data_IF_450493495299
#
_entry.id   IF_450493495299
#
_cell.length_a   1.000
_cell.length_b   1.000
_cell.length_c   1.000
_cell.angle_alpha   90.00
_cell.angle_beta   90.00
_cell.angle_gamma   90.00
#
_symmetry.space_group_name_H-M   'P 1'
#
loop_
_entity.id
_entity.type
_entity.pdbx_description
1 polymer ?
#
# COMPACT_ATOMS: atom_id res chain seq x y z
N UNK A 1 -14.72 -29.52 -8.54
CA UNK A 1 -14.09 -28.52 -9.39
C UNK A 1 -12.77 -28.37 -9.74
N UNK A 2 -12.06 -28.30 -11.08
CA UNK A 2 -11.06 -28.70 -10.83
C UNK A 2 -9.58 -27.33 -10.72
N UNK A 3 -8.83 -27.49 -10.06
CA UNK A 3 -7.88 -26.63 -9.98
C UNK A 3 -7.04 -25.73 -10.98
N UNK A 4 -7.41 -27.00 -12.23
CA UNK A 4 -6.57 -26.64 -13.80
C UNK A 4 -6.54 -25.12 -14.42
N UNK A 5 -7.82 -24.83 -14.20
CA UNK A 5 -8.76 -23.65 -14.94
C UNK A 5 -8.09 -22.02 -14.43
N UNK A 6 -7.48 -22.01 -13.06
CA UNK A 6 -7.08 -20.76 -12.37
C UNK A 6 -5.50 -20.59 -13.00
N UNK A 7 -5.29 -22.28 -14.02
CA UNK A 7 -3.35 -22.07 -14.21
C UNK A 7 -3.44 -21.21 -15.40
N UNK A 8 -4.66 -21.60 -16.39
CA UNK A 8 -4.11 -20.86 -17.58
C UNK A 8 -4.36 -19.24 -17.48
N UNK A 9 -5.04 -18.83 -16.63
CA UNK A 9 -5.13 -16.97 -16.69
C UNK A 9 -3.99 -16.39 -16.35
N UNK A 10 -3.12 -17.48 -15.53
CA UNK A 10 -1.71 -16.31 -15.48
C UNK A 10 -0.84 -16.64 -16.29
N UNK A 11 -1.45 -17.12 -17.56
CA UNK A 11 -0.19 -17.22 -18.70
C UNK A 11 -0.08 -16.06 -19.41
N UNK A 12 -0.65 -14.58 -19.13
CA UNK A 12 0.05 -13.85 -19.94
C UNK A 12 1.37 -13.31 -19.82
N UNK A 13 2.00 -13.43 -21.03
CA UNK A 13 3.58 -13.26 -20.81
C UNK A 13 3.48 -11.45 -20.38
N UNK A 14 3.92 -11.32 -19.13
CA UNK A 14 3.87 -9.53 -18.93
C UNK A 14 5.26 -9.03 -19.11
N UNK A 15 5.43 -8.64 -20.09
CA UNK A 15 6.31 -7.41 -20.50
C UNK A 15 5.77 -6.37 -20.37
N UNK A 16 6.92 -5.55 -19.35
CA UNK A 16 6.92 -4.47 -18.00
C UNK A 16 7.49 -3.61 -18.48
N UNK A 17 7.69 -2.29 -18.10
CA UNK A 17 8.04 -1.37 -18.46
C UNK A 17 8.55 -0.23 -17.27
N UNK A 18 8.88 0.88 -17.44
CA UNK A 18 9.25 1.88 -16.30
C UNK A 18 8.23 2.56 -16.18
N UNK A 19 8.16 3.93 -17.45
CA UNK A 19 8.58 4.50 -18.26
C UNK A 19 9.13 6.03 -17.98
N UNK A 20 10.58 5.72 -18.53
CA UNK A 20 10.47 7.54 -17.79
C UNK A 20 10.59 8.40 -18.88
N UNK A 21 9.36 9.18 -18.79
CA UNK A 21 8.81 10.27 -19.81
C UNK A 21 10.20 11.14 -19.57
N UNK A 22 11.04 11.86 -20.49
CA UNK A 22 11.52 13.06 -20.31
C UNK A 22 10.84 14.30 -21.22
N UNK A 23 10.10 15.48 -20.64
CA UNK A 23 9.88 16.81 -20.87
C UNK A 23 8.37 16.71 -21.87
N UNK A 24 7.01 17.30 -21.36
CA UNK A 24 6.08 17.66 -21.94
C UNK A 24 6.21 17.27 -23.46
N UNK A 25 4.94 16.21 -23.11
CA UNK A 25 3.46 16.13 -24.24
C UNK A 25 3.08 14.99 -23.18
N UNK A 26 3.22 14.48 -22.22
CA UNK A 26 2.11 13.46 -21.08
C UNK A 26 1.05 14.34 -21.37
N UNK A 27 0.69 15.58 -21.63
CA UNK A 27 -1.26 15.82 -21.36
C UNK A 27 -1.79 15.35 -22.62
N UNK A 28 -1.21 15.24 -23.68
CA UNK A 28 -1.69 14.39 -24.80
C UNK A 28 -2.11 13.41 -24.85
N UNK A 29 -0.99 12.20 -24.52
CA UNK A 29 -1.65 10.71 -23.86
C UNK A 29 -2.26 10.51 -22.53
N UNK A 30 -2.52 10.97 -22.13
CA UNK A 30 -3.01 11.02 -20.78
C UNK A 30 -4.44 12.13 -20.49
N UNK A 31 -4.95 12.37 -22.00
CA UNK A 31 -6.47 13.32 -22.08
C UNK A 31 -7.46 12.53 -21.99
N UNK A 32 -7.95 11.04 -21.60
CA UNK A 32 -8.61 10.30 -22.09
C UNK A 32 -9.23 10.01 -19.84
N UNK A 33 -8.11 9.66 -19.70
CA UNK A 33 -8.22 9.94 -18.13
C UNK A 33 -6.57 9.22 -17.39
N UNK A 34 -6.39 9.44 -16.20
CA UNK A 34 -5.34 9.27 -15.59
C UNK A 34 -5.41 7.35 -14.89
N UNK A 35 -5.81 6.70 -15.76
CA UNK A 35 -6.33 5.08 -15.51
C UNK A 35 -6.35 4.28 -16.42
N UNK A 36 -7.08 5.04 -17.76
CA UNK A 36 -6.78 4.51 -19.33
C UNK A 36 -6.32 4.82 -20.15
N UNK A 37 -5.65 4.41 -21.15
CA UNK A 37 -4.65 4.83 -22.52
C UNK A 37 -5.57 3.97 -23.14
N UNK A 38 -6.55 4.38 -24.15
CA UNK A 38 -6.94 3.84 -25.41
C UNK A 38 -8.28 2.88 -24.87
N UNK A 39 -8.68 2.91 -23.66
CA UNK A 39 -10.09 1.90 -23.49
C UNK A 39 -8.93 0.77 -22.28
N UNK A 40 -7.76 0.70 -22.21
CA UNK A 40 -6.90 0.13 -21.68
C UNK A 40 -6.83 0.06 -20.48
N UNK A 41 -6.66 -0.51 -19.13
CA UNK A 41 -6.41 0.17 -17.77
C UNK A 41 -5.08 0.20 -17.74
N UNK A 42 -4.51 1.17 -17.06
CA UNK A 42 -3.07 1.12 -17.00
C UNK A 42 -3.08 1.83 -14.97
N UNK A 43 -1.90 1.34 -14.46
CA UNK A 43 -1.83 1.75 -13.17
C UNK A 43 -0.57 2.62 -12.99
N UNK A 44 -0.48 4.05 -12.27
CA UNK A 44 0.37 4.96 -12.40
C UNK A 44 1.06 4.38 -10.99
N UNK A 45 2.29 4.18 -10.84
CA UNK A 45 3.03 3.99 -9.84
C UNK A 45 3.58 5.58 -8.95
N UNK A 46 3.68 6.70 -9.71
CA UNK A 46 3.39 7.46 -8.82
C UNK A 46 2.77 8.98 -9.69
N UNK A 47 1.89 9.59 -9.28
CA UNK A 47 1.39 11.36 -9.98
C UNK A 47 2.23 11.51 -10.77
N UNK A 48 1.71 11.83 -12.12
CA UNK A 48 2.45 12.65 -13.05
C UNK A 48 2.45 13.64 -12.41
N UNK A 49 3.66 14.39 -12.44
CA UNK A 49 3.80 15.81 -11.80
C UNK A 49 4.15 16.91 -12.82
N UNK A 50 3.10 17.38 -13.27
CA UNK A 50 2.90 18.27 -14.69
C UNK A 50 3.75 19.83 -14.50
N UNK A 51 4.08 19.91 -13.10
CA UNK A 51 4.32 21.30 -13.11
C UNK A 51 5.84 21.35 -13.15
N UNK A 52 6.67 19.96 -12.84
CA UNK A 52 8.25 19.71 -12.83
C UNK A 52 8.45 18.51 -13.55
N UNK A 53 8.90 19.24 -15.48
CA UNK A 53 9.06 18.03 -16.61
C UNK A 53 10.57 17.28 -16.11
N UNK A 54 10.99 17.01 -15.25
CA UNK A 54 12.06 16.91 -14.73
C UNK A 54 11.46 15.40 -14.12
N UNK A 55 10.66 15.17 -13.60
CA UNK A 55 9.88 13.99 -12.67
C UNK A 55 9.51 13.09 -13.23
N UNK A 56 10.50 11.79 -13.20
CA UNK A 56 9.62 10.84 -14.07
C UNK A 56 8.59 10.18 -13.69
N UNK A 57 7.74 9.64 -14.54
CA UNK A 57 6.21 9.53 -14.48
C UNK A 57 6.77 7.80 -14.88
N UNK A 58 6.18 6.74 -13.75
CA UNK A 58 6.54 5.64 -13.58
C UNK A 58 4.74 4.40 -13.62
N UNK A 59 4.67 4.32 -14.29
CA UNK A 59 3.72 3.03 -15.42
C UNK A 59 3.15 1.81 -15.63
N UNK A 60 2.74 0.61 -14.87
CA UNK A 60 2.85 -0.53 -14.94
C UNK A 60 1.50 -0.52 -16.00
N UNK A 61 2.43 -1.95 -16.85
CA UNK A 61 1.43 -2.58 -17.96
C UNK A 61 1.60 -3.67 -17.82
N UNK A 62 0.05 -4.05 -18.26
CA UNK A 62 -0.10 -5.16 -17.91
C UNK A 62 -0.39 -6.32 -19.54
N UNK A 63 -0.45 -5.62 -20.82
CA UNK A 63 -1.07 -6.51 -21.53
C UNK A 63 0.27 -5.85 -22.68
N UNK A 64 0.43 -6.98 -23.56
CA UNK A 64 1.80 -6.81 -24.28
C UNK A 64 1.28 -5.49 -25.41
N UNK A 65 -0.10 -5.80 -26.07
CA UNK A 65 -0.46 -4.74 -26.78
C UNK A 65 -0.49 -3.19 -26.26
N UNK A 66 -1.31 -3.15 -25.50
CA UNK A 66 -0.64 -1.59 -24.76
C UNK A 66 0.57 -1.08 -24.66
N UNK A 67 1.36 -1.97 -24.41
CA UNK A 67 2.71 -2.09 -24.16
C UNK A 67 3.23 -1.51 -25.45
N UNK A 68 3.15 -2.16 -26.61
CA UNK A 68 3.54 -2.35 -28.35
C UNK A 68 3.17 -0.44 -28.57
N UNK A 69 2.02 -0.31 -28.61
CA UNK A 69 0.83 0.88 -28.49
C UNK A 69 1.64 1.79 -28.00
N UNK A 70 2.02 1.61 -26.81
CA UNK A 70 2.75 2.91 -26.34
C UNK A 70 3.92 3.28 -26.01
N UNK A 71 4.78 2.23 -26.60
CA UNK A 71 6.40 2.54 -27.13
C UNK A 71 6.61 3.06 -28.44
N UNK A 72 5.26 2.58 -29.35
CA UNK A 72 4.87 3.23 -30.78
C UNK A 72 4.65 4.95 -31.13
N UNK A 73 3.98 5.28 -29.98
CA UNK A 73 3.33 6.52 -29.75
C UNK A 73 4.27 7.06 -28.59
N UNK A 74 5.17 6.91 -27.62
CA UNK A 74 6.05 7.34 -27.05
C UNK A 74 7.46 7.84 -28.39
N UNK A 75 7.59 6.84 -28.99
CA UNK A 75 8.76 7.17 -30.37
C UNK A 75 8.26 8.22 -31.08
N UNK A 76 6.82 8.06 -31.99
CA UNK A 76 6.76 9.44 -32.57
C UNK A 76 6.55 10.70 -31.99
N UNK A 77 6.21 10.53 -30.50
CA UNK A 77 6.62 11.85 -30.10
C UNK A 77 7.42 12.25 -29.42
N UNK A 78 8.76 11.68 -30.14
CA UNK A 78 10.13 11.99 -29.16
C UNK A 78 10.36 11.90 -28.03
N UNK A 79 9.40 11.12 -27.22
CA UNK A 79 9.94 10.96 -26.04
C UNK A 79 10.58 9.87 -25.36
N UNK A 80 11.75 10.03 -24.34
CA UNK A 80 12.92 9.01 -24.28
C UNK A 80 11.78 8.04 -22.79
N UNK A 81 12.23 6.94 -23.07
CA UNK A 81 11.80 6.06 -21.82
C UNK A 81 12.55 4.93 -21.66
N UNK A 82 12.39 4.28 -20.85
CA UNK A 82 13.35 3.09 -20.25
C UNK A 82 12.78 1.96 -19.55
N UNK A 83 13.46 0.93 -20.01
CA UNK A 83 12.67 -0.23 -19.68
C UNK A 83 13.37 -0.57 -17.48
N UNK A 84 12.69 -0.76 -16.86
CA UNK A 84 13.69 -0.62 -15.10
C UNK A 84 12.98 -2.41 -14.70
N UNK A 85 12.23 -2.72 -15.00
CA UNK A 85 11.72 -4.16 -14.74
C UNK A 85 10.81 -4.74 -15.97
N UNK A 86 11.52 -5.59 -16.59
CA UNK A 86 10.80 -6.41 -17.81
C UNK A 86 10.00 -7.37 -17.26
N UNK A 87 9.74 -7.91 -16.17
CA UNK A 87 9.08 -8.72 -15.78
C UNK A 87 9.01 -8.82 -13.79
N UNK A 88 7.91 -8.14 -14.02
CA UNK A 88 7.37 -7.62 -12.46
C UNK A 88 6.39 -9.02 -11.80
N UNK A 89 6.25 -10.33 -12.63
CA UNK A 89 5.84 -11.09 -12.25
C UNK A 89 6.70 -12.40 -11.70
N UNK A 90 7.96 -12.28 -12.33
CA UNK A 90 8.72 -12.42 -11.87
C UNK A 90 9.71 -12.15 -10.60
N UNK A 91 9.80 -10.79 -10.53
CA UNK A 91 10.18 -10.18 -9.31
C UNK A 91 9.40 -10.48 -8.13
N UNK A 92 7.87 -10.29 -8.28
CA UNK A 92 7.14 -10.59 -7.04
C UNK A 92 7.50 -12.23 -6.50
N UNK A 93 7.31 -13.24 -7.60
CA UNK A 93 7.85 -14.41 -7.28
C UNK A 93 9.11 -14.82 -6.66
N UNK A 94 10.38 -14.13 -7.03
CA UNK A 94 11.26 -13.71 -6.56
C UNK A 94 11.26 -13.59 -4.87
N UNK A 95 10.20 -12.19 -4.94
CA UNK A 95 10.37 -12.15 -3.32
C UNK A 95 9.51 -13.10 -2.62
N UNK A 96 8.22 -13.77 -3.29
CA UNK A 96 7.57 -14.66 -2.37
C UNK A 96 8.36 -16.01 -1.96
N UNK A 97 9.51 -16.55 -2.91
CA UNK A 97 10.24 -17.19 -2.61
C UNK A 97 11.22 -17.08 -1.73
N UNK A 98 11.52 -15.97 -1.54
CA UNK A 98 12.77 -15.31 -0.38
C UNK A 98 11.53 -15.16 0.71
N UNK A 99 10.69 -14.87 1.01
CA UNK A 99 9.99 -15.07 2.15
C UNK A 99 9.65 -15.95 2.89
N UNK A 100 9.23 -17.47 2.17
CA UNK A 100 9.42 -18.66 2.22
C UNK A 100 10.13 -19.17 3.52
N UNK A 101 11.39 -18.80 2.31
CA UNK A 101 12.75 -19.55 3.29
C UNK A 101 13.04 -19.32 4.54
N UNK A 102 12.25 -17.93 5.15
CA UNK A 102 12.30 -17.52 6.76
C UNK A 102 11.02 -17.99 7.33
N UNK A 103 10.10 -18.32 6.88
CA UNK A 103 8.60 -18.72 7.24
C UNK A 103 9.05 -19.39 8.73
N UNK A 104 10.54 -20.46 9.23
CA UNK A 104 10.54 -21.45 10.09
C UNK A 104 11.78 -20.16 11.05
N UNK A 105 11.65 -19.40 11.10
CA UNK A 105 12.65 -18.20 12.08
C UNK A 105 11.72 -18.07 13.42
N UNK A 106 12.46 -18.29 14.39
CA UNK A 106 11.71 -18.44 16.01
C UNK A 106 11.81 -17.08 16.34
N UNK A 107 12.54 -16.09 15.92
CA UNK A 107 12.90 -15.04 16.41
C UNK A 107 12.16 -13.79 15.24
N UNK A 108 11.35 -12.56 15.75
CA UNK A 108 10.76 -11.67 14.30
C UNK A 108 12.24 -11.19 14.29
N UNK A 109 12.60 -11.31 13.01
CA UNK A 109 12.94 -10.27 11.99
C UNK A 109 13.13 -9.11 11.41
N UNK A 110 13.07 -8.03 12.12
CA UNK A 110 13.34 -6.37 11.20
C UNK A 110 13.48 -6.40 10.19
N UNK A 111 14.60 -7.29 9.39
CA UNK A 111 14.88 -7.04 7.78
C UNK A 111 14.14 -7.83 6.44
N UNK A 112 12.56 -8.49 7.29
CA UNK A 112 12.08 -8.91 6.24
C UNK A 112 10.35 -8.21 6.09
N UNK A 113 9.91 -8.18 5.20
CA UNK A 113 8.12 -8.30 5.48
C UNK A 113 7.79 -9.55 5.73
N UNK A 114 6.22 -8.83 6.87
CA UNK A 114 5.69 -10.22 7.63
C UNK A 114 3.99 -9.77 6.95
N UNK A 115 3.40 -11.40 7.09
CA UNK A 115 2.04 -11.33 6.77
C UNK A 115 1.27 -10.59 8.40
N UNK A 116 0.04 -10.03 7.69
CA UNK A 116 -0.37 -9.88 8.93
C UNK A 116 -0.35 -10.78 10.37
N UNK A 117 -0.90 -11.89 9.83
CA UNK A 117 -0.83 -12.49 10.85
C UNK A 117 0.60 -13.20 11.78
N UNK A 118 1.88 -12.85 11.21
CA UNK A 118 2.86 -13.23 11.62
C UNK A 118 3.08 -11.83 12.36
N UNK A 119 2.74 -10.60 12.24
CA UNK A 119 2.92 -9.59 13.08
C UNK A 119 2.22 -9.45 13.98
N UNK A 120 0.99 -9.75 13.97
CA UNK A 120 -0.67 -10.15 15.13
C UNK A 120 -0.30 -11.36 15.85
N UNK A 121 0.82 -12.11 15.46
CA UNK A 121 1.59 -13.07 16.69
C UNK A 121 2.65 -12.74 17.60
N UNK A 122 3.58 -11.97 16.81
CA UNK A 122 4.67 -11.14 17.46
C UNK A 122 4.04 -9.85 18.66
N UNK A 123 3.08 -9.66 18.01
CA UNK A 123 2.76 -8.67 19.00
C UNK A 123 1.64 -9.28 20.00
N UNK A 124 1.60 -10.11 20.42
CA UNK A 124 1.30 -10.97 21.55
C UNK A 124 2.39 -11.41 22.54
N UNK A 125 3.47 -11.80 21.87
CA UNK A 125 4.42 -12.18 22.89
C UNK A 125 5.06 -11.36 23.88
N UNK A 126 5.55 -12.49 24.93
CA UNK A 126 6.31 -11.59 26.00
C UNK A 126 7.23 -10.57 25.88
N UNK A 127 8.05 -11.07 24.50
CA UNK A 127 9.37 -9.68 24.44
C UNK A 127 9.07 -8.24 24.02
N UNK A 128 7.32 -7.78 23.77
CA UNK A 128 6.95 -7.03 23.65
C UNK A 128 6.57 -6.51 24.92
N UNK A 129 6.19 -7.27 25.99
CA UNK A 129 5.21 -7.16 26.71
C UNK A 129 5.87 -6.66 28.17
N UNK A 130 6.20 -4.57 27.98
CA UNK A 130 6.68 -4.23 28.96
C UNK A 130 5.90 -3.14 30.01
N UNK A 131 6.11 -2.07 30.71
CA UNK A 131 5.39 -1.59 31.51
C UNK A 131 4.90 -0.02 31.02
N UNK A 132 5.81 0.12 29.84
CA UNK A 132 6.20 0.96 28.95
C UNK A 132 5.49 0.96 27.53
N UNK A 133 4.87 -0.28 27.34
CA UNK A 133 4.10 -0.64 26.19
C UNK A 133 2.82 -0.76 26.33
N UNK A 134 1.62 -0.66 25.38
CA UNK A 134 -0.21 -0.83 25.58
C UNK A 134 0.05 -1.43 24.20
N UNK A 135 -0.79 -2.64 23.72
CA UNK A 135 -1.48 -3.27 22.96
C UNK A 135 -2.47 -2.93 22.92
N UNK A 136 -3.41 -2.74 22.05
CA UNK A 136 -4.64 -2.58 21.66
C UNK A 136 -5.45 -2.37 20.00
N UNK A 137 -6.48 -1.97 19.83
CA UNK A 137 -6.46 -2.04 17.85
C UNK A 137 -7.97 -0.88 18.32
N UNK A 138 -7.46 -0.13 17.31
CA UNK A 138 -8.24 0.67 16.78
C UNK A 138 -9.55 0.93 16.69
N UNK A 139 -10.32 -0.70 16.23
CA UNK A 139 -11.48 -1.16 15.29
C UNK A 139 -11.12 -1.85 14.55
N UNK A 140 -12.30 -2.63 13.88
CA UNK A 140 -12.30 -3.87 13.22
C UNK A 140 -12.41 -3.19 11.36
N UNK A 141 -11.49 -4.04 10.62
CA UNK A 141 -11.95 -3.92 8.86
C UNK A 141 -12.92 -3.91 8.61
N UNK A 142 -13.24 -3.98 7.21
CA UNK A 142 -14.29 -4.33 6.56
C UNK A 142 -14.92 -5.74 6.63
N UNK A 143 -13.67 -6.42 6.74
CA UNK A 143 -14.00 -7.81 6.58
C UNK A 143 -13.61 -8.47 8.26
N UNK A 144 -13.74 -7.56 9.02
CA UNK A 144 -13.67 -8.13 10.38
C UNK A 144 -11.84 -8.29 11.32
N UNK A 145 -11.00 -7.48 10.70
CA UNK A 145 -9.58 -7.43 11.09
C UNK A 145 -9.26 -6.67 11.79
N UNK A 146 -9.21 -7.06 13.21
CA UNK A 146 -8.38 -6.12 13.99
C UNK A 146 -7.35 -5.05 13.04
N UNK A 147 -7.44 -3.54 13.60
CA UNK A 147 -6.33 -2.73 13.18
C UNK A 147 -5.35 -2.56 14.67
N UNK A 148 -4.27 -2.96 14.72
CA UNK A 148 -3.63 -3.21 16.13
C UNK A 148 -2.95 -1.56 16.03
N UNK A 149 -3.12 -1.78 17.35
CA UNK A 149 -1.95 0.15 17.62
C UNK A 149 -1.33 -0.24 18.83
N UNK A 150 0.28 0.24 18.99
CA UNK A 150 1.18 -0.30 19.71
C UNK A 150 1.13 1.18 20.29
N UNK A 151 0.88 1.94 21.26
CA UNK A 151 1.08 2.91 22.78
C UNK A 151 2.72 2.56 23.44
N UNK A 152 3.49 3.80 22.75
CA UNK A 152 4.69 3.26 24.01
C UNK A 152 5.12 4.46 24.81
N UNK A 153 4.78 4.98 25.95
CA UNK A 153 5.12 5.96 26.39
C UNK A 153 6.30 5.21 27.69
N UNK A 154 6.62 6.11 28.21
CA UNK A 154 7.45 5.47 29.99
C UNK A 154 6.12 6.33 31.05
N UNK A 155 5.15 6.52 30.74
CA UNK A 155 3.95 6.75 31.70
C UNK A 155 2.69 6.64 30.55
N UNK A 156 1.90 5.80 30.27
CA UNK A 156 0.84 5.35 29.67
C UNK A 156 -0.65 5.81 30.43
N UNK A 157 -0.35 6.64 31.19
CA UNK A 157 -1.17 7.02 31.85
C UNK A 157 -1.39 9.18 32.37
N UNK A 158 -0.42 9.37 31.31
CA UNK A 158 0.32 10.82 31.64
C UNK A 158 -0.38 11.37 30.37
N UNK A 159 -1.51 11.71 30.32
CA UNK A 159 -2.27 12.97 29.98
C UNK A 159 -1.56 13.99 28.92
N UNK A 160 -0.88 14.47 29.75
CA UNK A 160 -0.31 15.37 29.30
C UNK A 160 0.85 15.47 28.89
N UNK A 161 1.30 14.42 28.30
CA UNK A 161 2.66 14.32 27.04
C UNK A 161 1.75 14.58 26.07
N UNK A 162 2.75 14.83 24.51
CA UNK A 162 2.07 15.15 23.27
C UNK A 162 2.36 13.34 22.26
N UNK A 163 1.36 13.52 21.31
CA UNK A 163 1.02 12.02 21.23
C UNK A 163 1.44 12.28 19.90
N UNK A 164 2.33 11.09 19.43
CA UNK A 164 2.96 10.79 18.31
C UNK A 164 2.33 9.55 17.46
N UNK A 165 1.40 10.16 16.22
CA UNK A 165 0.90 8.86 15.33
C UNK A 165 1.80 8.77 14.49
N UNK A 166 2.41 7.52 14.11
CA UNK A 166 2.41 6.86 12.78
C UNK A 166 1.48 5.93 12.17
N UNK A 167 0.97 5.70 11.45
CA UNK A 167 0.28 4.72 10.62
C UNK A 167 1.35 3.86 9.18
N UNK A 168 0.60 3.35 9.26
CA UNK A 168 1.28 2.49 7.91
C UNK A 168 0.75 1.70 6.92
N UNK A 169 0.69 1.14 5.81
CA UNK A 169 -0.09 0.02 5.26
C UNK A 169 -1.39 0.81 4.80
N UNK A 170 -1.64 2.28 4.88
CA UNK A 170 -2.69 2.35 4.35
C UNK A 170 -2.99 2.09 2.99
N UNK A 171 -2.41 1.95 2.49
CA UNK A 171 -1.98 1.26 0.93
C UNK A 171 -1.42 -0.08 0.88
N UNK A 172 -1.87 -1.14 0.69
CA UNK A 172 -1.48 -2.70 0.74
C UNK A 172 -0.25 -2.90 0.16
N UNK A 173 0.29 -2.13 -0.93
CA UNK A 173 1.40 -2.60 -1.67
C UNK A 173 3.02 -2.23 -1.11
N UNK A 174 2.64 -1.17 -0.24
CA UNK A 174 3.35 -0.08 0.18
C UNK A 174 4.43 -0.83 1.44
N UNK A 175 4.58 -2.22 0.79
CA UNK A 175 5.17 -2.82 1.97
C UNK A 175 6.11 -2.44 3.29
N UNK A 176 7.05 -1.82 2.20
CA UNK A 176 8.47 -1.35 3.31
C UNK A 176 7.99 -0.36 4.51
N UNK A 177 6.79 0.58 4.45
CA UNK A 177 6.15 1.09 5.78
C UNK A 177 5.44 0.27 6.70
N UNK A 178 4.78 -0.93 6.83
CA UNK A 178 4.79 -1.64 7.53
C UNK A 178 6.38 -1.95 8.27
N UNK A 179 7.18 -2.20 7.47
CA UNK A 179 8.52 -3.07 8.45
C UNK A 179 8.90 -1.66 8.87
N UNK A 180 9.31 -0.40 8.43
CA UNK A 180 9.72 0.77 8.98
C UNK A 180 8.70 1.10 10.24
N UNK A 181 7.59 0.82 10.40
CA UNK A 181 6.95 1.30 12.20
C UNK A 181 6.96 0.15 12.79
N UNK A 182 7.56 -1.23 12.02
CA UNK A 182 8.06 -2.24 13.62
C UNK A 182 9.33 -2.02 13.56
N UNK A 183 10.08 -1.61 12.90
CA UNK A 183 11.69 -1.09 13.16
C UNK A 183 11.77 -0.29 14.26
N UNK A 184 10.98 1.16 13.89
CA UNK A 184 10.46 2.64 14.79
C UNK A 184 10.19 1.72 16.68
N UNK A 185 9.06 0.79 16.10
CA UNK A 185 8.72 0.14 17.34
C UNK A 185 9.68 -0.54 18.20
N UNK A 186 10.45 -1.29 17.56
CA UNK A 186 11.96 -1.83 18.82
C UNK A 186 12.81 -1.26 19.14
N UNK A 187 13.20 -0.14 18.23
CA UNK A 187 13.61 1.24 18.53
C UNK A 187 13.39 1.74 19.68
N UNK A 188 12.17 2.11 19.71
CA UNK A 188 11.60 2.90 21.04
C UNK A 188 11.87 2.13 22.30
N UNK A 189 11.31 0.75 22.24
CA UNK A 189 11.75 -0.54 23.44
C UNK A 189 12.71 -0.67 23.63
N UNK A 190 14.10 -1.19 22.47
CA UNK A 190 15.20 -1.38 23.25
C UNK A 190 16.09 -0.49 23.16
N UNK A 191 16.22 0.41 22.39
CA UNK A 191 17.37 1.06 22.56
C UNK A 191 17.18 2.12 23.38
N UNK A 192 18.17 1.87 24.42
CA UNK A 192 18.20 3.36 25.66
C UNK A 192 18.54 4.26 25.61
N UNK A 193 19.16 4.74 24.21
CA UNK A 193 19.45 5.91 24.00
C UNK A 193 18.24 6.82 23.26
N UNK A 194 17.31 5.99 22.72
CA UNK A 194 16.28 6.89 22.82
C UNK A 194 15.05 7.06 23.88
N UNK A 195 15.42 6.45 24.78
CA UNK A 195 14.32 6.68 26.01
C UNK A 195 13.72 7.95 26.39
N UNK A 196 14.60 9.08 26.21
CA UNK A 196 14.23 9.91 25.90
C UNK A 196 13.06 10.29 25.43
N UNK A 197 12.94 9.79 24.15
CA UNK A 197 11.55 10.20 23.19
C UNK A 197 10.50 9.78 24.39
N UNK A 198 10.68 8.48 24.84
CA UNK A 198 9.28 7.77 25.01
C UNK A 198 9.03 8.63 26.69
N UNK A 199 10.01 9.43 27.15
CA UNK A 199 9.93 9.80 28.57
C UNK A 199 8.71 11.03 28.41
N UNK A 200 9.21 12.05 26.64
CA UNK A 200 8.89 13.09 26.59
C UNK A 200 7.25 13.76 25.45
N UNK A 201 7.10 11.96 24.93
CA UNK A 201 6.06 11.86 24.07
C UNK A 201 5.35 10.50 24.52
N UNK A 202 3.93 10.30 24.01
CA UNK A 202 3.22 8.76 23.49
C UNK A 202 3.83 8.39 22.17
N UNK A 203 3.80 7.74 21.35
CA UNK A 203 3.65 7.02 20.07
C UNK A 203 2.83 6.01 19.84
N UNK A 204 2.23 6.31 19.11
CA UNK A 204 0.75 5.05 18.96
C UNK A 204 0.94 5.12 17.31
N UNK A 205 2.08 3.72 17.45
CA UNK A 205 2.24 2.84 16.06
C UNK A 205 0.95 2.17 15.51
N UNK A 206 0.78 2.32 14.66
CA UNK A 206 -0.26 1.80 13.56
C UNK A 206 0.03 0.76 12.22
N UNK A 207 0.96 -0.45 12.56
CA UNK A 207 1.52 -1.33 11.71
C UNK A 207 1.12 -1.66 10.32
N UNK A 208 -0.38 -1.75 10.40
CA UNK A 208 -1.07 -2.13 9.66
C UNK A 208 -2.74 -1.55 9.63
N UNK A 209 -2.63 -0.26 8.86
CA UNK A 209 -3.91 0.06 8.84
C UNK A 209 -5.22 -0.80 8.15
N UNK A 210 -4.45 -0.91 6.87
CA UNK A 210 -5.33 -2.02 6.12
C UNK A 210 -4.81 -3.25 6.04
N UNK A 211 -5.30 -3.81 7.25
CA UNK A 211 -5.18 -5.48 6.71
C UNK A 211 -5.86 -6.46 6.09
N UNK A 212 -7.03 -5.70 5.37
CA UNK A 212 -7.94 -6.76 4.36
C UNK A 212 -6.95 -6.64 3.15
N UNK A 213 -6.70 -5.29 2.91
CA UNK A 213 -6.10 -5.43 1.46
C UNK A 213 -4.53 -5.97 1.44
N UNK A 214 -4.06 -6.10 2.23
CA UNK A 214 -2.67 -6.72 2.44
C UNK A 214 -2.61 -8.20 2.22
N UNK A 215 -3.40 -8.65 2.60
CA UNK A 215 -3.31 -10.30 2.26
C UNK A 215 -4.40 -10.96 1.06
N UNK A 216 -4.00 -9.85 0.03
CA UNK A 216 -4.44 -10.23 -1.40
C UNK A 216 -3.62 -9.91 -2.52
N UNK A 217 -3.65 -10.02 -3.48
CA UNK A 217 -2.60 -9.43 -4.67
C UNK A 217 -1.59 -8.45 -4.31
N UNK A 218 -0.82 -8.75 -4.14
CA UNK A 218 0.74 -8.05 -4.54
C UNK A 218 0.69 -6.43 -4.39
N UNK A 219 0.45 -6.48 -5.69
CA UNK A 219 0.22 -4.87 -6.05
C UNK A 219 -1.85 -4.15 -5.60
N UNK A 220 -2.41 -4.82 -4.71
CA UNK A 220 -3.56 -4.31 -4.07
C UNK A 220 -3.34 -2.98 -3.19
N UNK A 221 -3.57 -1.62 -3.13
CA UNK A 221 -3.79 -0.48 -2.78
C UNK A 221 -4.92 -0.41 -2.07
N UNK A 222 -5.79 -0.82 -2.03
CA UNK A 222 -7.10 -0.37 -1.39
C UNK A 222 -7.81 -0.85 -0.25
N UNK A 223 -8.80 -0.42 0.40
CA UNK A 223 -9.71 -1.72 1.22
C UNK A 223 -9.86 -2.58 0.82
N UNK A 224 -11.09 -4.10 0.98
CA UNK A 224 -11.70 -4.53 0.70
C UNK A 224 -13.20 -4.95 0.64
N UNK A 225 -13.59 -3.27 1.18
CA UNK A 225 -15.05 -3.03 1.01
C UNK A 225 -15.87 -3.20 -0.52
N UNK A 226 -17.19 -3.62 -0.11
CA UNK A 226 -18.01 -3.78 -1.42
C UNK A 226 -19.27 -3.18 -1.44
N UNK A 227 -20.04 -2.66 -2.21
CA UNK A 227 -21.36 -2.41 -1.91
C UNK A 227 -21.75 -2.83 -3.45
N UNK A 228 -23.26 -2.82 -3.27
CA UNK A 228 -24.40 -3.77 -3.81
C UNK A 228 -24.24 -2.92 -5.11
N UNK A 229 -23.76 -1.53 -5.56
CA UNK A 229 -23.29 -1.08 -6.73
C UNK A 229 -22.16 -1.18 -6.97
N UNK A 230 -21.15 -1.94 -6.26
CA UNK A 230 -19.61 -1.78 -6.66
C UNK A 230 -19.00 -3.22 -6.21
N UNK A 231 -20.03 -4.24 -6.55
CA UNK A 231 -19.68 -5.78 -6.25
C UNK A 231 -18.50 -6.25 -6.98
N UNK A 232 -18.25 -5.83 -8.52
CA UNK A 232 -17.25 -6.33 -9.43
C UNK A 232 -15.73 -5.22 -9.12
N UNK A 233 -16.16 -4.17 -8.29
CA UNK A 233 -15.14 -3.37 -7.81
C UNK A 233 -14.62 -2.88 -6.92
N UNK A 234 -14.54 -4.07 -6.05
CA UNK A 234 -14.22 -3.77 -4.65
C UNK A 234 -13.05 -2.67 -4.15
N UNK A 235 -13.02 -2.19 -2.56
CA UNK A 235 -12.23 -1.71 -2.40
C UNK A 235 -12.55 -0.10 -2.68
N UNK A 236 -12.14 0.79 -1.64
CA UNK A 236 -12.03 2.00 -1.82
C UNK A 236 -10.30 2.82 -1.50
N UNK A 237 -10.26 3.68 -1.88
CA UNK A 237 -8.82 3.96 -1.56
C UNK A 237 -9.21 5.00 -0.09
N UNK A 238 -8.58 4.83 1.21
CA UNK A 238 -8.63 4.99 1.75
C UNK A 238 -8.11 6.26 2.33
N UNK A 239 -6.89 6.54 1.39
CA UNK A 239 -6.16 8.15 1.46
C UNK A 239 -7.02 8.92 0.31
N UNK A 240 -8.13 8.73 0.18
CA UNK A 240 -9.08 9.58 -0.68
C UNK A 240 -10.26 9.77 0.12
N UNK A 241 -10.52 9.02 1.38
CA UNK A 241 -12.21 8.84 2.12
C UNK A 241 -11.95 9.28 3.48
N UNK A 242 -10.86 10.30 3.96
CA UNK A 242 -10.72 11.04 4.96
C UNK A 242 -11.93 12.65 4.41
N UNK A 243 -12.16 12.63 5.47
CA UNK A 243 -13.47 14.43 5.13
C UNK A 243 -12.81 15.80 4.62
N UNK A 244 -11.30 15.91 4.23
CA UNK A 244 -10.53 17.07 4.63
C UNK A 244 -10.67 17.18 2.80
N UNK A 245 -11.16 17.77 2.54
CA UNK A 245 -11.55 18.12 0.70
C UNK A 245 -11.98 17.05 -0.08
N UNK A 246 -13.03 16.08 0.82
CA UNK A 246 -13.55 15.15 0.26
C UNK A 246 -14.00 15.11 -0.99
N UNK A 247 -13.98 14.65 -2.08
CA UNK A 247 -14.14 14.43 -3.62
C UNK A 247 -13.99 15.59 -4.34
N UNK A 248 -13.05 16.60 -4.43
CA UNK A 248 -12.17 17.39 -4.60
C UNK A 248 -11.53 17.03 -5.91
N UNK A 249 -10.16 16.07 -5.54
CA UNK A 249 -9.09 15.46 -5.80
C UNK A 249 -9.70 14.01 -6.24
N UNK A 250 -10.13 13.24 -6.43
CA UNK A 250 -10.87 12.04 -6.71
C UNK A 250 -11.53 11.63 -7.23
N UNK A 251 -11.96 10.58 -8.28
CA UNK A 251 -12.55 10.10 -9.33
C UNK A 251 -13.47 9.12 -8.75
N UNK A 252 -14.67 9.79 -9.73
CA UNK A 252 -16.55 9.11 -9.39
C UNK A 252 -16.72 7.74 -9.89
N UNK A 253 -15.61 7.61 -10.93
CA UNK A 253 -15.87 5.86 -11.37
C UNK A 253 -15.42 5.09 -10.36
N UNK A 254 -16.87 3.99 -10.70
CA UNK A 254 -16.78 3.22 -9.69
C UNK A 254 -15.86 1.58 -9.75
N UNK A 255 -15.12 1.67 -8.78
CA UNK A 255 -13.66 0.77 -9.10
C UNK A 255 -12.46 1.66 -9.04
N UNK A 256 -12.09 2.92 -9.61
CA UNK A 256 -10.95 3.77 -9.55
C UNK A 256 -11.30 4.33 -7.79
N UNK A 257 -10.55 4.49 -7.20
CA UNK A 257 -10.56 5.45 -5.94
C UNK A 257 -12.19 5.74 -5.05
N UNK A 258 -12.23 4.36 -5.48
CA UNK A 258 -14.25 4.53 -4.82
C UNK A 258 -14.51 5.07 -3.97
N UNK A 259 -15.27 5.92 -3.97
CA UNK A 259 -15.17 6.76 -2.98
C UNK A 259 -16.75 6.64 -2.53
N UNK A 260 -17.02 6.21 -0.44
CA UNK A 260 -18.23 5.66 0.05
C UNK A 260 -18.80 7.39 -0.07
N UNK A 261 -19.85 7.24 -0.25
CA UNK A 261 -20.90 8.28 0.01
C UNK A 261 -21.23 7.92 1.39
N UNK A 262 -20.70 8.95 2.00
CA UNK A 262 -21.30 8.66 3.46
C UNK A 262 -22.93 8.84 3.50
N UNK A 263 -23.52 7.66 3.43
CA UNK A 263 -24.32 7.67 4.45
C UNK A 263 -24.92 8.26 5.66
N UNK A 264 -25.58 9.61 5.73
CA UNK A 264 -25.70 10.44 7.11
C UNK A 264 -26.44 9.37 7.53
N UNK A 265 -25.93 8.25 8.57
CA UNK A 265 -26.45 8.28 9.66
C UNK A 265 -27.03 9.42 10.30
N UNK A 266 -27.95 9.75 10.21
CA UNK A 266 -28.44 10.77 11.20
C UNK A 266 -29.21 10.47 12.75
N UNK A 267 -28.70 10.69 14.05
CA UNK A 267 -28.89 10.58 15.20
C UNK A 267 -28.58 9.36 15.99
#
# INVERSE_FOLDING_TARGET
MDDSDDEEIYRARIIFLLIVLFVTIAAVILSESPVHYRGHKIDYWNEPYFKDPSEPVLIQISSTEVETLLREELTQLNINFTVCIEDLQKAIEEERVEHQKHSNETEFNFSRYHTYDEIFDYLKTDVIKSNFVNIDSIGESFEGRKIPVIRISSDLKDESKPIIIIDSLIHSKEWVTGATTLFIMNQLIANESMRYLIDNFEFNLIPVFNPDGWRTDRLWRKSRSFSITSFLCRGVDLNRNFEINFGSDSTEELGKFSIHPKNTINS
#
